data_IF_150353342756
#
_entry.id   IF_150353342756
#
_cell.length_a   1.000
_cell.length_b   1.000
_cell.length_c   1.000
_cell.angle_alpha   90.00
_cell.angle_beta   90.00
_cell.angle_gamma   90.00
#
_symmetry.space_group_name_H-M   'P 1'
#
loop_
_entity.id
_entity.type
_entity.pdbx_description
1 polymer ?
#
# COMPACT_ATOMS: atom_id res chain seq x y z
N UNK A 1 5.72 5.38 8.88
CA UNK A 1 5.75 4.46 8.70
C UNK A 1 5.70 4.23 6.85
N UNK A 2 7.28 3.09 6.77
CA UNK A 2 7.29 3.57 5.59
C UNK A 2 6.97 1.66 4.52
N UNK A 3 6.48 2.02 3.97
CA UNK A 3 5.80 0.28 3.91
C UNK A 3 6.79 -0.48 2.81
N UNK A 4 6.46 -1.68 2.46
CA UNK A 4 7.57 -2.67 1.59
C UNK A 4 8.00 -2.04 0.21
N UNK A 5 6.75 -1.60 -0.39
CA UNK A 5 7.06 -0.88 -1.17
C UNK A 5 8.37 0.39 -1.94
N UNK A 6 8.23 1.54 -0.68
CA UNK A 6 9.08 2.42 -0.44
C UNK A 6 10.51 1.93 -0.72
N UNK A 7 10.75 0.61 0.66
CA UNK A 7 11.88 -0.39 0.59
C UNK A 7 12.40 -0.55 -0.53
N UNK A 8 11.44 -0.94 -1.02
CA UNK A 8 12.19 -1.95 -2.74
C UNK A 8 12.24 -0.56 -3.44
N UNK A 9 11.85 0.31 -3.72
CA UNK A 9 11.72 1.42 -4.77
C UNK A 9 13.28 1.80 -4.46
N UNK A 10 13.62 2.09 -3.02
CA UNK A 10 14.79 2.37 -3.03
C UNK A 10 15.88 1.65 -2.60
N UNK A 11 15.63 0.08 -2.85
CA UNK A 11 16.56 -0.71 -3.14
C UNK A 11 17.32 -0.73 -4.71
N UNK A 12 16.01 -0.48 -5.72
CA UNK A 12 15.61 -0.70 -7.17
C UNK A 12 16.60 0.62 -7.82
N UNK A 13 16.40 1.58 -7.26
CA UNK A 13 17.00 3.24 -7.28
C UNK A 13 18.54 2.99 -7.29
N UNK A 14 18.98 2.21 -6.04
CA UNK A 14 20.36 2.13 -5.86
C UNK A 14 21.10 0.62 -6.36
N UNK A 15 20.47 0.47 -7.38
CA UNK A 15 20.87 -0.77 -7.90
C UNK A 15 21.05 -2.00 -7.45
N UNK A 16 20.27 -2.11 -6.70
CA UNK A 16 19.80 -3.74 -5.65
C UNK A 16 18.36 -3.99 -5.73
N UNK A 17 18.40 -5.28 -5.60
CA UNK A 17 17.14 -6.20 -5.51
C UNK A 17 16.71 -6.26 -4.21
N UNK A 18 15.61 -6.09 -4.47
CA UNK A 18 14.30 -5.89 -3.41
C UNK A 18 14.64 -7.42 -2.86
N UNK A 19 14.99 -6.67 -1.21
CA UNK A 19 14.94 -8.19 -0.07
C UNK A 19 13.39 -8.64 -0.09
N UNK A 20 13.02 -9.97 -0.13
CA UNK A 20 11.71 -11.07 0.08
C UNK A 20 12.44 -11.30 1.30
N UNK A 21 11.17 -11.47 2.60
CA UNK A 21 11.64 -12.80 3.54
C UNK A 21 10.32 -14.08 3.27
N UNK A 22 10.85 -14.95 3.44
CA UNK A 22 10.10 -16.22 3.02
C UNK A 22 9.72 -16.45 1.26
N UNK A 23 8.18 -16.55 1.44
CA UNK A 23 8.24 -17.19 -0.41
C UNK A 23 7.18 -15.97 -0.73
N UNK A 24 7.10 -14.78 -0.08
CA UNK A 24 6.55 -13.09 -0.38
C UNK A 24 5.20 -13.14 -1.24
N UNK A 25 4.48 -14.54 -0.56
CA UNK A 25 2.89 -14.77 -0.65
C UNK A 25 2.01 -13.60 0.15
N UNK A 26 2.69 -13.56 1.34
CA UNK A 26 1.99 -12.84 2.08
C UNK A 26 1.49 -11.29 1.31
N UNK A 27 -0.23 -11.55 1.72
CA UNK A 27 -0.91 -10.43 1.02
C UNK A 27 -1.44 -9.26 1.89
N UNK A 28 -1.18 -8.18 1.52
CA UNK A 28 -1.96 -6.50 1.87
C UNK A 28 -2.45 -5.66 0.80
N UNK A 29 -3.59 -5.27 1.42
CA UNK A 29 -3.94 -4.46 0.55
C UNK A 29 -3.09 -3.20 0.98
N UNK A 30 -3.11 -2.47 -0.24
CA UNK A 30 -2.39 -1.43 -0.44
C UNK A 30 -2.94 -0.69 -0.98
N UNK A 31 -3.15 0.71 -0.30
CA UNK A 31 -3.91 2.25 -0.66
C UNK A 31 -2.74 2.69 -1.33
N UNK A 32 -2.97 3.45 -2.36
CA UNK A 32 -2.15 5.00 -2.88
C UNK A 32 -2.70 6.02 -1.54
N UNK A 33 -1.91 6.56 -1.50
CA UNK A 33 -1.76 7.99 -0.19
C UNK A 33 -2.75 9.46 -0.77
N UNK A 34 -3.08 9.28 -2.19
CA UNK A 34 -4.38 10.25 -2.51
C UNK A 34 -5.43 9.71 -2.26
N UNK A 35 -5.74 8.05 -3.00
CA UNK A 35 -6.60 7.57 -2.24
C UNK A 35 -7.51 7.44 -0.77
N UNK A 36 -6.45 7.15 0.16
CA UNK A 36 -6.95 7.38 1.40
C UNK A 36 -7.70 8.75 1.85
N UNK A 37 -6.24 9.92 1.02
CA UNK A 37 -7.24 11.13 1.71
C UNK A 37 -8.20 11.70 0.99
N UNK A 38 -8.43 11.32 0.06
CA UNK A 38 -9.65 11.54 -0.69
C UNK A 38 -10.94 10.73 0.19
N UNK A 39 -10.60 9.50 1.03
CA UNK A 39 -11.84 8.97 1.21
C UNK A 39 -12.01 9.81 2.56
N UNK A 40 -10.52 9.93 3.31
CA UNK A 40 -11.12 10.79 4.53
C UNK A 40 -11.31 12.25 4.57
N UNK A 41 -11.30 12.59 3.70
CA UNK A 41 -11.76 14.02 3.03
C UNK A 41 -13.47 13.69 2.74
N UNK A 42 -13.38 12.84 2.21
CA UNK A 42 -15.26 12.39 2.07
C UNK A 42 -16.00 11.98 3.57
N UNK A 43 -15.31 11.51 4.17
CA UNK A 43 -16.00 11.09 6.08
C UNK A 43 -15.67 12.52 6.69
N UNK A 44 -15.03 13.40 6.49
CA UNK A 44 -14.73 14.96 7.20
C UNK A 44 -16.15 15.35 6.76
N UNK A 45 -16.48 15.81 5.94
CA UNK A 45 -17.96 16.72 5.46
C UNK A 45 -18.98 15.48 5.42
N UNK A 46 -19.04 14.48 6.41
CA UNK A 46 -20.26 13.63 6.66
C UNK A 46 -20.73 13.63 7.93
N UNK A 47 -21.41 14.19 8.63
CA UNK A 47 -21.71 14.24 10.37
C UNK A 47 -22.36 12.83 10.30
N UNK A 48 -22.48 12.05 10.12
CA UNK A 48 -23.03 10.64 9.86
C UNK A 48 -22.12 9.43 10.30
N UNK A 49 -20.73 10.15 9.76
CA UNK A 49 -19.85 9.49 9.86
C UNK A 49 -18.65 9.75 11.95
N UNK A 50 -19.42 10.56 12.23
CA UNK A 50 -19.05 10.71 13.85
C UNK A 50 -19.47 9.11 14.59
N UNK A 51 -18.21 9.30 15.53
CA UNK A 51 -18.53 7.96 16.03
C UNK A 51 -18.35 6.69 15.50
N UNK A 52 -17.87 6.62 14.00
CA UNK A 52 -18.41 5.40 13.31
C UNK A 52 -16.69 4.94 13.20
N UNK A 53 -16.80 3.21 12.94
CA UNK A 53 -15.61 3.16 12.16
C UNK A 53 -15.28 2.66 11.29
N UNK A 54 -14.69 2.58 9.86
CA UNK A 54 -14.31 2.53 8.67
C UNK A 54 -12.62 2.20 8.04
N UNK A 55 -13.18 1.28 7.38
CA UNK A 55 -11.74 0.48 6.89
C UNK A 55 -11.53 1.29 5.40
N UNK A 56 -10.51 1.76 5.31
CA UNK A 56 -9.47 2.40 3.82
C UNK A 56 -9.06 1.45 3.49
N UNK A 57 -9.51 0.93 2.18
CA UNK A 57 -8.30 -0.40 1.56
C UNK A 57 -8.71 -0.14 -0.35
N UNK A 58 -8.40 -0.91 -1.02
CA UNK A 58 -8.90 -1.41 -2.22
C UNK A 58 -9.71 -2.83 -2.31
N UNK A 59 -9.72 -3.29 -0.91
CA UNK A 59 -10.12 -4.82 -1.17
C UNK A 59 -9.61 -5.68 -2.34
N UNK A 60 -8.36 -5.51 -2.88
CA UNK A 60 -7.64 -6.52 -3.40
C UNK A 60 -6.24 -6.56 -3.05
N UNK A 61 -6.23 -7.82 -2.60
CA UNK A 61 -5.30 -7.93 -1.96
C UNK A 61 -3.72 -8.18 -2.94
N UNK A 62 -2.76 -7.81 -2.78
CA UNK A 62 -1.65 -7.64 -3.43
C UNK A 62 -0.51 -8.99 -2.96
N UNK A 63 0.43 -9.15 -3.36
CA UNK A 63 1.39 -10.20 -2.07
C UNK A 63 2.85 -9.47 -2.57
N UNK A 64 3.57 -9.32 -1.49
CA UNK A 64 4.88 -8.97 -1.63
C UNK A 64 5.92 -8.88 -3.01
N UNK A 65 5.75 -10.55 -3.33
CA UNK A 65 5.73 -10.97 -4.30
C UNK A 65 5.57 -10.10 -5.93
N UNK A 66 4.13 -9.76 -5.98
CA UNK A 66 3.50 -9.10 -6.70
C UNK A 66 3.98 -7.71 -7.17
N UNK A 67 4.13 -6.75 -5.72
CA UNK A 67 4.75 -5.56 -5.54
C UNK A 67 6.25 -5.41 -5.77
N UNK A 68 7.05 -6.46 -5.72
CA UNK A 68 8.70 -6.17 -5.87
C UNK A 68 8.64 -6.34 -7.77
N UNK A 69 8.00 -7.98 -8.27
CA UNK A 69 8.09 -7.08 -9.86
C UNK A 69 7.02 -6.49 -10.44
N UNK A 70 6.11 -6.12 -10.09
CA UNK A 70 5.72 -4.98 -10.56
C UNK A 70 6.59 -3.30 -10.55
N UNK A 71 7.15 -3.05 -9.35
CA UNK A 71 8.32 -1.67 -9.55
C UNK A 71 9.48 -2.19 -10.58
N UNK A 72 9.87 -3.38 -10.60
CA UNK A 72 11.05 -3.72 -11.21
C UNK A 72 10.62 -3.16 -12.33
N UNK A 73 9.55 -3.89 -13.12
CA UNK A 73 9.04 -3.32 -14.22
C UNK A 73 8.64 -1.54 -14.55
N UNK A 74 8.87 -1.18 -13.83
CA UNK A 74 8.68 0.39 -14.00
C UNK A 74 9.88 1.20 -13.97
#
# INVERSE_FOLDING_TARGET
YTGASAIFWSAIKNDKPPLIYEDGLQKRDLIHVHDLVRGKLILLDHPEADDQVFNLGTGQPSSILEVAETLIQL
#
